data_IF_111226065494
#
_entry.id   IF_111226065494
#
_cell.length_a   1.000
_cell.length_b   1.000
_cell.length_c   1.000
_cell.angle_alpha   90.00
_cell.angle_beta   90.00
_cell.angle_gamma   90.00
#
_symmetry.space_group_name_H-M   'P 1'
#
loop_
_entity.id
_entity.type
_entity.pdbx_description
1 polymer ?
#
# COMPACT_ATOMS: atom_id res chain seq x y z
N UNK A 1 -15.00 -27.77 12.92
CA UNK A 1 -15.73 -26.31 14.18
C UNK A 1 -15.73 -25.81 14.75
N UNK A 2 -14.39 -26.00 16.04
CA UNK A 2 -13.57 -25.35 17.04
C UNK A 2 -12.50 -25.21 16.26
N UNK A 3 -11.79 -25.70 15.59
CA UNK A 3 -10.65 -25.96 14.92
C UNK A 3 -10.52 -24.54 13.79
N UNK A 4 -11.67 -24.94 12.89
CA UNK A 4 -11.65 -24.16 11.62
C UNK A 4 -12.04 -22.54 12.15
N UNK A 5 -12.78 -22.29 13.53
CA UNK A 5 -12.93 -20.77 14.12
C UNK A 5 -11.68 -20.33 14.48
N UNK A 6 -10.37 -21.34 15.40
CA UNK A 6 -9.32 -20.79 15.68
C UNK A 6 -8.70 -20.14 14.25
N UNK A 7 -8.64 -21.16 13.05
CA UNK A 7 -7.98 -20.39 12.13
C UNK A 7 -8.20 -19.22 11.75
N UNK A 8 -9.64 -18.86 11.31
CA UNK A 8 -10.55 -17.64 10.99
C UNK A 8 -10.02 -16.89 11.37
N UNK A 9 -9.90 -17.26 12.93
CA UNK A 9 -9.56 -15.88 14.04
C UNK A 9 -8.18 -15.40 13.81
N UNK A 10 -7.33 -16.32 14.05
CA UNK A 10 -5.95 -16.16 13.64
C UNK A 10 -5.57 -15.63 12.51
N UNK A 11 -6.22 -15.80 11.41
CA UNK A 11 -6.22 -15.41 10.04
C UNK A 11 -6.70 -14.14 9.65
N UNK A 12 -7.98 -13.33 10.41
CA UNK A 12 -8.64 -12.32 10.27
C UNK A 12 -7.61 -11.18 11.39
N UNK A 13 -6.77 -12.44 12.56
CA UNK A 13 -5.92 -11.40 13.90
C UNK A 13 -4.93 -10.80 12.87
N UNK A 14 -3.92 -11.81 12.35
CA UNK A 14 -3.19 -11.52 11.04
C UNK A 14 -2.86 -10.34 10.08
N UNK A 15 -4.51 -10.57 9.48
CA UNK A 15 -4.53 -9.47 8.96
C UNK A 15 -5.21 -8.10 9.17
N UNK A 16 -6.15 -8.30 10.26
CA UNK A 16 -5.95 -6.83 11.43
C UNK A 16 -4.49 -6.46 11.27
N UNK A 17 -3.52 -6.98 12.08
CA UNK A 17 -2.10 -6.82 12.51
C UNK A 17 -1.59 -6.41 11.27
N UNK A 18 -1.73 -7.06 9.95
CA UNK A 18 -0.98 -6.66 8.56
C UNK A 18 -1.47 -5.32 8.37
N UNK A 19 -2.88 -5.60 8.56
CA UNK A 19 -3.50 -3.83 8.06
C UNK A 19 -3.26 -2.63 8.88
N UNK A 20 -3.01 -2.97 10.29
CA UNK A 20 -2.62 -2.09 11.35
C UNK A 20 -1.38 -1.29 10.96
N UNK A 21 -0.33 -2.50 10.86
CA UNK A 21 0.92 -2.32 10.73
C UNK A 21 1.65 -1.43 8.69
N UNK A 22 0.55 -1.76 8.13
CA UNK A 22 0.38 -0.78 6.95
C UNK A 22 0.61 0.70 6.91
N UNK A 23 1.55 1.06 6.57
CA UNK A 23 2.20 2.18 6.47
C UNK A 23 1.08 3.47 6.11
N UNK A 24 0.38 2.89 4.99
CA UNK A 24 -1.01 3.65 4.41
C UNK A 24 -1.89 3.91 5.52
N UNK A 25 -2.22 3.18 6.35
CA UNK A 25 -3.33 3.11 7.08
C UNK A 25 -3.68 4.92 7.65
N UNK A 26 -2.59 5.25 7.77
CA UNK A 26 -2.67 6.88 9.16
C UNK A 26 -2.97 7.50 7.88
N UNK A 27 -2.38 7.18 6.61
CA UNK A 27 -2.63 8.79 5.11
C UNK A 27 -4.58 8.12 4.97
N UNK A 28 -4.63 7.42 4.68
CA UNK A 28 -6.20 6.48 4.06
C UNK A 28 -7.15 7.50 5.30
N UNK A 29 -6.86 7.32 6.66
CA UNK A 29 -7.93 7.90 7.82
C UNK A 29 -7.94 9.37 8.15
N UNK A 30 -6.39 9.82 7.41
CA UNK A 30 -6.52 11.02 7.60
C UNK A 30 -7.42 11.83 6.15
N UNK A 31 -6.89 10.79 5.25
CA UNK A 31 -7.64 11.44 3.77
C UNK A 31 -9.07 11.14 3.86
N UNK A 32 -9.44 10.06 4.63
CA UNK A 32 -10.89 9.82 4.54
C UNK A 32 -11.97 11.30 5.69
N UNK A 33 -11.23 11.56 6.97
CA UNK A 33 -11.59 12.53 7.75
C UNK A 33 -10.51 13.51 7.73
N UNK A 34 -10.71 14.78 6.47
CA UNK A 34 -9.43 15.80 6.57
C UNK A 34 -9.51 16.52 8.12
N UNK A 35 -10.49 16.76 8.31
CA UNK A 35 -10.57 17.81 9.36
C UNK A 35 -10.24 17.01 11.14
N UNK A 36 -9.88 16.08 11.15
CA UNK A 36 -9.70 15.52 13.00
C UNK A 36 -7.79 15.57 12.93
N UNK A 37 -7.82 16.00 14.18
CA UNK A 37 -6.57 16.42 14.91
C UNK A 37 -5.32 15.28 14.75
N UNK A 38 -4.79 15.80 13.50
CA UNK A 38 -3.30 14.65 13.40
C UNK A 38 -2.25 15.39 13.67
N UNK A 39 -0.68 15.24 13.80
CA UNK A 39 0.51 15.93 13.77
C UNK A 39 0.51 16.64 12.38
N UNK A 40 1.28 18.09 12.49
CA UNK A 40 1.86 18.12 11.33
C UNK A 40 2.40 17.60 10.01
N UNK A 41 3.52 16.49 10.37
CA UNK A 41 3.83 15.85 10.04
C UNK A 41 3.09 14.96 8.64
N UNK A 42 1.90 14.34 9.28
CA UNK A 42 0.94 13.57 8.86
C UNK A 42 0.53 14.33 7.27
N UNK A 43 -0.48 15.55 7.91
CA UNK A 43 -0.61 16.32 7.30
C UNK A 43 0.13 17.06 5.81
N UNK A 44 0.71 17.27 5.98
CA UNK A 44 2.45 17.32 4.85
C UNK A 44 2.61 16.00 4.01
N UNK A 45 2.73 15.21 5.08
CA UNK A 45 2.87 13.63 4.19
C UNK A 45 1.88 13.46 2.91
N UNK A 46 0.69 13.68 3.49
CA UNK A 46 -0.59 13.60 2.91
C UNK A 46 -0.76 14.21 1.50
N UNK A 47 -0.76 15.24 1.63
CA UNK A 47 -0.76 16.03 0.53
C UNK A 47 0.08 15.73 -1.02
N UNK A 48 1.07 14.59 -0.46
CA UNK A 48 1.38 13.96 -1.60
C UNK A 48 0.73 12.84 -2.36
N UNK A 49 -0.59 12.62 -1.95
CA UNK A 49 -1.02 10.94 -1.89
C UNK A 49 -2.63 11.65 -2.42
N UNK A 50 -3.21 10.96 -3.07
CA UNK A 50 -4.72 10.64 -3.37
C UNK A 50 -5.82 9.40 -3.37
N UNK A 51 -6.75 9.92 -2.45
CA UNK A 51 -7.57 8.66 -1.65
C UNK A 51 -8.57 8.65 -3.38
N UNK A 52 -8.92 7.49 -4.37
CA UNK A 52 -9.54 7.11 -4.96
C UNK A 52 -10.51 5.61 -4.83
N UNK A 53 -11.42 5.38 -4.74
CA UNK A 53 -12.48 4.47 -4.60
C UNK A 53 -11.39 3.57 -3.25
N UNK A 54 -11.22 4.01 -2.36
CA UNK A 54 -11.06 3.38 -1.03
C UNK A 54 -9.20 3.37 -1.40
N UNK A 55 -8.74 2.89 -2.55
CA UNK A 55 -6.65 3.19 -3.00
C UNK A 55 -6.20 4.18 -2.92
N UNK A 56 -5.18 4.11 -2.51
CA UNK A 56 -3.78 5.61 -2.18
C UNK A 56 -3.37 5.24 -3.51
N UNK A 57 -2.83 6.30 -3.71
CA UNK A 57 -2.18 6.95 -4.88
C UNK A 57 -1.40 8.16 -4.62
N UNK A 58 -0.08 8.22 -5.20
CA UNK A 58 1.15 8.73 -5.17
C UNK A 58 1.12 9.88 -6.02
N UNK A 59 0.98 11.35 -6.02
CA UNK A 59 1.73 11.86 -7.37
C UNK A 59 2.82 11.84 -7.87
N UNK A 60 2.93 11.61 -8.53
CA UNK A 60 4.20 11.68 -9.15
C UNK A 60 4.39 12.93 -9.61
N UNK A 61 5.97 13.37 -10.09
CA UNK A 61 6.40 14.66 -10.35
C UNK A 61 6.02 14.57 -12.57
N UNK A 62 5.47 13.59 -12.88
CA UNK A 62 5.10 13.63 -14.21
C UNK A 62 3.65 13.78 -13.90
N UNK A 63 2.80 14.09 -13.25
CA UNK A 63 1.25 13.77 -12.98
C UNK A 63 0.34 12.35 -13.47
N UNK A 64 1.40 11.52 -12.86
CA UNK A 64 0.96 10.48 -12.96
C UNK A 64 0.82 9.78 -11.46
N UNK A 65 -0.47 9.24 -11.35
CA UNK A 65 -0.58 8.70 -10.18
C UNK A 65 -0.37 7.42 -10.23
N UNK A 66 0.82 7.03 -8.97
CA UNK A 66 1.33 5.48 -9.29
C UNK A 66 0.26 5.13 -7.58
N UNK A 67 -0.41 3.81 -7.84
CA UNK A 67 -0.83 3.50 -7.05
C UNK A 67 -0.11 2.26 -5.92
N UNK A 68 -0.59 2.75 -4.49
CA UNK A 68 0.39 2.67 -3.58
C UNK A 68 0.01 0.92 -3.14
N UNK A 69 0.57 0.08 -3.11
CA UNK A 69 0.86 -1.23 -2.39
C UNK A 69 0.61 -1.40 -1.35
N UNK A 70 -0.07 -2.61 -0.92
CA UNK A 70 0.26 -3.23 0.58
C UNK A 70 1.31 -3.94 0.54
N UNK A 71 1.61 -4.45 1.75
CA UNK A 71 2.78 -5.36 1.96
C UNK A 71 3.04 -6.53 1.01
N UNK A 72 1.39 -7.21 1.33
CA UNK A 72 1.71 -8.61 0.36
C UNK A 72 1.65 -8.39 -1.17
N UNK A 73 0.93 -7.16 -1.57
CA UNK A 73 0.78 -6.98 -3.02
C UNK A 73 2.09 -6.47 -3.52
N UNK A 74 3.32 -5.64 -2.46
CA UNK A 74 4.70 -5.35 -3.47
C UNK A 74 5.28 -6.53 -3.22
N UNK A 75 5.48 -7.35 -2.13
CA UNK A 75 6.16 -8.47 -2.18
C UNK A 75 5.74 -9.56 -3.66
N UNK A 76 4.23 -9.54 -4.11
CA UNK A 76 3.85 -10.40 -5.30
C UNK A 76 4.31 -9.69 -6.52
N UNK A 77 4.22 -8.51 -6.47
CA UNK A 77 4.79 -7.97 -7.79
C UNK A 77 6.25 -7.89 -7.13
N UNK A 78 7.28 -7.40 -6.61
CA UNK A 78 8.45 -7.88 -6.91
C UNK A 78 9.21 -9.44 -6.70
N UNK A 79 8.05 -10.52 -6.47
CA UNK A 79 8.31 -11.78 -6.92
C UNK A 79 8.00 -12.10 -8.79
N UNK A 80 6.82 -11.06 -9.27
CA UNK A 80 7.01 -11.23 -10.41
C UNK A 80 7.68 -10.51 -11.36
N UNK A 81 8.07 -9.98 -11.19
CA UNK A 81 9.51 -8.85 -11.75
C UNK A 81 10.64 -9.71 -11.66
N UNK A 82 10.80 -10.34 -10.68
CA UNK A 82 12.47 -11.26 -10.10
C UNK A 82 12.19 -12.72 -11.51
N UNK A 83 11.03 -12.97 -11.06
CA UNK A 83 10.83 -14.44 -12.11
C UNK A 83 10.65 -14.10 -13.44
N UNK A 84 10.84 -12.49 -13.56
CA UNK A 84 10.76 -12.58 -15.42
C UNK A 84 9.11 -12.99 -15.89
N UNK A 85 8.15 -13.01 -15.42
CA UNK A 85 6.89 -13.97 -15.62
C UNK A 85 6.31 -12.36 -15.91
N UNK A 86 6.60 -11.28 -15.73
CA UNK A 86 6.34 -9.85 -16.60
C UNK A 86 7.15 -9.73 -17.28
N UNK A 87 7.00 -9.93 -18.50
CA UNK A 87 8.09 -10.16 -20.00
C UNK A 87 8.41 -8.97 -20.76
N UNK A 88 9.10 -8.09 -19.43
CA UNK A 88 10.34 -6.70 -19.69
C UNK A 88 11.39 -6.92 -19.32
N UNK A 89 12.26 -7.43 -19.85
CA UNK A 89 13.79 -7.75 -19.70
C UNK A 89 14.26 -6.37 -19.85
N UNK A 90 13.87 -5.27 -19.08
CA UNK A 90 14.16 -4.07 -18.75
C UNK A 90 15.35 -3.87 -17.14
N UNK A 91 16.48 -3.75 -17.75
CA UNK A 91 17.69 -3.80 -16.62
C UNK A 91 17.23 -2.71 -15.89
N UNK A 92 18.03 -3.23 -14.54
CA UNK A 92 17.75 -2.73 -13.05
C UNK A 92 17.91 -1.11 -13.04
N UNK A 93 18.03 -0.05 -14.32
CA UNK A 93 18.18 0.68 -13.94
C UNK A 93 16.54 1.69 -13.98
N UNK A 94 15.61 1.12 -14.72
CA UNK A 94 14.33 1.39 -14.91
C UNK A 94 13.20 1.09 -13.29
N UNK A 95 13.84 0.14 -12.79
CA UNK A 95 13.14 -0.49 -11.45
C UNK A 95 12.58 0.87 -10.40
N UNK A 96 12.84 1.72 -10.20
CA UNK A 96 12.86 2.83 -9.91
C UNK A 96 11.06 3.67 -9.39
N UNK A 97 10.61 3.03 -10.85
CA UNK A 97 9.08 4.06 -10.74
C UNK A 97 7.86 2.64 -10.43
N UNK A 98 8.16 1.67 -10.50
CA UNK A 98 7.34 0.57 -10.08
C UNK A 98 7.24 0.24 -8.94
N UNK A 99 7.91 0.77 -7.93
CA UNK A 99 8.20 0.00 -6.13
C UNK A 99 7.96 1.27 -5.59
N UNK A 100 6.38 1.93 -5.14
CA UNK A 100 6.15 2.58 -4.21
C UNK A 100 4.93 1.93 -3.66
#
# INVERSE_FOLDING_TARGET
MFSEIIELNVVHHNHQNITLANWRFNIIEYLKNPSQRVERKLKILALNYYLYEGELYRKGHDRLLLRCLGFEESVQVMMEVHDGTCGAHQSGLKMRWLII
#
